data_IF_954907335209
#
_entry.id   IF_954907335209
#
_cell.length_a   1.000
_cell.length_b   1.000
_cell.length_c   1.000
_cell.angle_alpha   90.00
_cell.angle_beta   90.00
_cell.angle_gamma   90.00
#
_symmetry.space_group_name_H-M   'P 1'
#
loop_
_entity.id
_entity.type
_entity.pdbx_description
1 polymer ?
#
# COMPACT_ATOMS: atom_id res chain seq x y z
N UNK A 1 -8.73 23.77 22.99
CA UNK A 1 -9.52 22.43 22.70
C UNK A 1 -8.48 21.27 23.13
N UNK A 2 -8.85 19.89 23.11
CA UNK A 2 -7.14 19.11 23.78
C UNK A 2 -6.87 18.88 22.33
N UNK A 3 -5.51 18.52 22.12
CA UNK A 3 -4.94 17.94 20.54
C UNK A 3 -4.65 16.39 21.63
N UNK A 4 -5.06 15.27 20.74
CA UNK A 4 -4.65 13.95 21.05
C UNK A 4 -3.02 14.00 20.91
N UNK A 5 -2.45 14.40 19.86
CA UNK A 5 -0.96 14.09 19.47
C UNK A 5 -0.34 14.42 20.40
N UNK A 6 -0.59 14.72 21.25
CA UNK A 6 0.56 15.44 22.87
C UNK A 6 0.21 14.09 23.67
N UNK A 7 -0.84 13.31 23.58
CA UNK A 7 -1.06 12.51 24.84
C UNK A 7 -0.03 11.03 24.27
N UNK A 8 -0.08 10.07 25.62
CA UNK A 8 -0.23 9.05 25.51
C UNK A 8 -1.03 8.16 26.73
N UNK A 9 -0.88 7.05 26.39
CA UNK A 9 -1.58 5.97 27.30
C UNK A 9 -0.62 5.85 28.19
N UNK A 10 -1.15 6.24 29.88
CA UNK A 10 -0.71 5.85 30.98
C UNK A 10 -1.88 4.93 31.75
N UNK A 11 -0.63 4.33 32.64
CA UNK A 11 -1.55 3.15 33.17
C UNK A 11 -0.99 3.20 35.23
N UNK A 12 -2.25 3.17 35.75
CA UNK A 12 -1.81 2.66 37.17
C UNK A 12 -2.41 1.57 37.71
N UNK A 13 -1.85 1.24 39.02
CA UNK A 13 -2.20 -0.05 39.48
C UNK A 13 -2.91 0.32 40.86
N UNK A 14 -3.52 0.01 41.41
CA UNK A 14 -4.15 -0.85 42.90
C UNK A 14 -4.49 -1.37 43.13
N UNK A 15 -3.77 -1.39 44.88
CA UNK A 15 -4.19 -2.57 45.43
C UNK A 15 -5.34 -2.79 46.30
N UNK A 16 -6.12 -3.81 46.02
CA UNK A 16 -7.65 -3.68 46.94
C UNK A 16 -8.06 -5.35 47.54
N UNK A 17 -8.00 -5.63 48.67
CA UNK A 17 -8.24 -7.10 48.98
C UNK A 17 -7.69 -8.06 48.22
N UNK A 18 -6.06 -7.75 48.13
CA UNK A 18 -5.19 -8.30 47.98
C UNK A 18 -5.32 -8.45 46.11
N UNK A 19 -6.10 -7.86 45.29
CA UNK A 19 -6.29 -8.17 44.17
C UNK A 19 -5.62 -6.54 43.23
N UNK A 20 -5.06 -6.92 42.17
CA UNK A 20 -4.50 -5.56 41.79
C UNK A 20 -5.37 -4.96 40.61
N UNK A 21 -5.83 -3.81 40.26
CA UNK A 21 -6.63 -3.39 39.66
C UNK A 21 -5.81 -2.56 38.78
N UNK A 22 -5.87 -2.59 37.59
CA UNK A 22 -4.97 -1.49 36.05
C UNK A 22 -6.08 -0.54 35.96
N UNK A 23 -6.01 0.56 36.07
CA UNK A 23 -6.48 1.78 35.34
C UNK A 23 -5.75 2.30 34.46
N UNK A 24 -6.51 3.21 33.67
CA UNK A 24 -5.94 3.86 32.47
C UNK A 24 -6.29 5.03 32.20
N UNK A 25 -5.28 6.24 31.70
CA UNK A 25 -5.60 7.54 31.55
C UNK A 25 -4.94 7.95 30.55
N UNK A 26 -5.50 9.10 29.75
CA UNK A 26 -4.67 10.24 28.43
C UNK A 26 -3.86 10.83 29.32
N UNK A 27 -2.71 10.93 29.59
CA UNK A 27 -1.74 12.06 29.84
C UNK A 27 -0.66 12.66 28.85
N UNK A 28 -0.02 13.52 28.93
CA UNK A 28 0.52 14.20 28.50
C UNK A 28 2.04 14.85 29.70
N UNK A 29 3.23 15.19 28.67
CA UNK A 29 4.09 15.24 29.25
C UNK A 29 4.28 16.86 29.19
N UNK A 30 4.82 17.29 30.52
CA UNK A 30 4.95 18.89 30.53
C UNK A 30 6.28 19.29 31.45
N UNK A 31 7.05 20.59 30.98
CA UNK A 31 7.79 20.87 31.78
C UNK A 31 7.60 21.76 32.40
N UNK A 32 8.27 21.65 34.04
CA UNK A 32 7.78 22.66 35.13
C UNK A 32 9.34 22.72 35.73
N UNK A 33 9.74 24.31 35.69
CA UNK A 33 11.14 24.56 36.72
C UNK A 33 11.90 23.19 36.38
N UNK A 34 12.08 22.82 35.12
CA UNK A 34 13.15 22.58 34.75
C UNK A 34 13.27 20.90 34.69
N UNK A 35 12.35 20.49 35.46
CA UNK A 35 11.60 19.27 35.43
C UNK A 35 10.88 18.42 34.88
N UNK A 36 10.87 17.04 34.39
CA UNK A 36 9.48 16.43 33.63
C UNK A 36 8.65 16.14 34.18
N UNK A 37 7.38 16.59 34.20
CA UNK A 37 6.14 16.40 34.58
C UNK A 37 5.25 15.58 33.61
N UNK A 38 4.03 15.28 34.57
CA UNK A 38 3.27 14.60 33.77
C UNK A 38 1.74 14.94 34.32
N UNK A 39 1.03 15.24 33.60
CA UNK A 39 -0.44 15.65 33.57
C UNK A 39 -1.62 14.56 33.04
N UNK A 40 -2.36 13.97 34.14
CA UNK A 40 -3.71 13.51 33.67
C UNK A 40 -4.58 14.22 33.26
N UNK A 41 -4.58 13.92 31.67
CA UNK A 41 -5.87 15.37 30.94
C UNK A 41 -7.27 14.11 30.81
N UNK A 42 -7.45 12.98 30.78
CA UNK A 42 -8.48 12.21 30.59
C UNK A 42 -8.10 10.89 31.41
N UNK A 43 -9.60 10.51 32.32
CA UNK A 43 -9.31 9.37 33.04
C UNK A 43 -10.46 8.05 31.97
N UNK A 44 -9.52 6.66 31.81
CA UNK A 44 -10.18 6.47 30.60
C UNK A 44 -10.82 4.90 31.70
N UNK A 45 -10.28 4.62 33.01
CA UNK A 45 -10.99 3.69 33.75
C UNK A 45 -10.52 2.38 33.47
N UNK A 46 -10.66 1.01 33.64
CA UNK A 46 -10.63 -0.37 33.57
C UNK A 46 -10.68 -0.55 31.93
N UNK A 47 -9.57 -1.14 31.41
CA UNK A 47 -9.37 -1.33 29.85
C UNK A 47 -8.96 -3.03 29.73
N UNK A 48 -9.62 -3.91 29.06
CA UNK A 48 -8.97 -4.75 28.68
C UNK A 48 -7.74 -4.68 27.85
N UNK A 49 -6.72 -5.64 27.95
CA UNK A 49 -5.69 -5.50 26.93
C UNK A 49 -5.68 -4.98 25.40
N UNK A 50 -7.23 -5.61 25.13
CA UNK A 50 -7.81 -5.25 23.81
C UNK A 50 -7.78 -3.77 23.29
N UNK A 51 -8.77 -3.24 24.50
CA UNK A 51 -8.59 -1.85 24.66
C UNK A 51 -7.44 -1.10 24.55
N UNK A 52 -6.78 -1.60 25.54
CA UNK A 52 -5.44 -0.68 25.69
C UNK A 52 -4.51 -0.78 24.60
N UNK A 53 -4.74 -1.67 23.85
CA UNK A 53 -3.70 -1.89 22.48
C UNK A 53 -4.05 -0.91 21.52
N UNK A 54 -5.80 -1.04 21.24
CA UNK A 54 -6.05 0.08 20.20
C UNK A 54 -6.35 1.44 20.43
N UNK A 55 -6.15 1.70 22.13
CA UNK A 55 -5.91 3.15 22.32
C UNK A 55 -4.41 3.70 21.85
N UNK A 56 -3.59 2.76 22.42
CA UNK A 56 -1.85 2.61 21.96
C UNK A 56 -2.07 3.45 20.48
N UNK A 57 -2.62 2.43 19.60
CA UNK A 57 -2.54 2.00 18.19
C UNK A 57 -2.77 3.87 17.56
N UNK A 58 -4.26 4.02 17.88
CA UNK A 58 -5.07 5.35 17.83
C UNK A 58 -3.90 6.56 18.19
N UNK A 59 -3.59 6.84 19.06
CA UNK A 59 -2.80 8.05 19.76
C UNK A 59 -1.10 7.67 18.98
N UNK A 60 -0.72 6.58 18.47
CA UNK A 60 0.39 6.47 17.74
C UNK A 60 0.35 7.00 15.92
N UNK A 61 -0.90 7.04 15.64
CA UNK A 61 -1.51 6.89 14.64
C UNK A 61 -1.36 8.39 14.44
N UNK A 62 -2.26 9.29 15.10
CA UNK A 62 -2.65 10.50 15.14
C UNK A 62 -1.58 11.44 15.15
N UNK A 63 -0.36 11.08 15.78
CA UNK A 63 1.07 11.52 16.46
C UNK A 63 1.55 12.02 14.74
N UNK A 64 1.33 11.22 13.42
CA UNK A 64 2.00 11.49 11.89
C UNK A 64 0.83 11.85 11.36
N UNK A 65 0.60 12.77 10.84
CA UNK A 65 0.01 13.94 10.17
C UNK A 65 -0.82 13.32 9.03
N UNK A 66 0.32 12.16 8.23
CA UNK A 66 -0.05 11.49 7.15
C UNK A 66 -1.09 10.16 7.31
N UNK A 67 -1.16 9.97 8.67
CA UNK A 67 -1.50 8.40 9.12
C UNK A 67 -2.95 8.90 9.43
N UNK A 68 -3.82 7.96 8.72
CA UNK A 68 -5.32 7.68 9.27
C UNK A 68 -5.26 6.41 9.81
N UNK A 69 -6.42 6.13 10.05
CA UNK A 69 -7.01 4.87 10.76
C UNK A 69 -8.52 4.46 9.51
N UNK A 70 -8.32 3.02 9.18
CA UNK A 70 -9.49 2.46 8.24
C UNK A 70 -9.37 1.09 8.71
N UNK A 71 -10.58 0.32 8.23
CA UNK A 71 -10.30 -1.09 7.99
C UNK A 71 -10.58 -1.19 6.82
N UNK A 72 -10.44 -2.74 6.39
CA UNK A 72 -10.57 -3.50 5.34
C UNK A 72 -11.84 -3.12 4.23
N UNK A 73 -12.89 -3.02 4.99
CA UNK A 73 -14.20 -3.04 4.62
C UNK A 73 -14.17 -1.43 4.34
N UNK A 74 -13.14 -0.74 4.55
CA UNK A 74 -13.24 0.92 3.89
C UNK A 74 -12.89 1.13 2.84
N UNK A 75 -12.10 0.23 2.36
CA UNK A 75 -10.56 -0.19 1.09
C UNK A 75 -11.66 -0.79 -0.05
N UNK A 76 -11.58 -0.17 -0.85
CA UNK A 76 -12.30 -0.40 -2.03
C UNK A 76 -11.25 -0.71 -3.23
N UNK A 77 -11.50 -1.53 -4.26
CA UNK A 77 -10.52 -1.69 -5.42
C UNK A 77 -10.95 -0.57 -6.25
N UNK A 78 -9.97 0.70 -6.95
CA UNK A 78 -10.90 1.26 -7.79
C UNK A 78 -10.49 1.02 -9.13
N UNK A 79 -9.12 0.00 -9.60
CA UNK A 79 -8.55 -0.20 -10.19
C UNK A 79 -8.25 -1.79 -10.55
N UNK A 80 -8.50 -2.67 -11.22
CA UNK A 80 -7.75 -3.80 -11.69
C UNK A 80 -7.29 -4.39 -12.73
N UNK A 81 -6.15 -4.50 -13.29
CA UNK A 81 -5.19 -5.11 -13.97
C UNK A 81 -5.26 -6.58 -14.28
N UNK A 82 -5.41 -7.23 -15.30
CA UNK A 82 -5.09 -8.66 -15.66
C UNK A 82 -3.64 -9.17 -15.28
N UNK A 83 -3.18 -9.99 -14.90
CA UNK A 83 -2.40 -10.42 -14.40
C UNK A 83 -1.90 -11.76 -14.83
N UNK A 84 -2.45 -12.78 -14.60
CA UNK A 84 -1.65 -14.35 -14.33
C UNK A 84 -1.77 -15.13 -15.30
N UNK A 85 -2.52 -14.45 -16.33
CA UNK A 85 -3.05 -15.11 -17.47
C UNK A 85 -1.54 -14.22 -18.64
N UNK A 86 -1.27 -12.83 -18.36
CA UNK A 86 -0.82 -11.95 -19.38
C UNK A 86 0.79 -12.49 -18.36
N UNK A 87 1.20 -12.31 -17.39
CA UNK A 87 2.62 -12.89 -16.89
C UNK A 87 2.94 -14.34 -17.53
N UNK A 88 2.16 -15.26 -17.33
CA UNK A 88 2.44 -16.56 -18.24
C UNK A 88 2.65 -16.76 -19.57
N UNK A 89 2.05 -16.14 -20.24
CA UNK A 89 2.15 -16.19 -21.48
C UNK A 89 3.31 -15.09 -21.65
N UNK A 90 3.74 -14.28 -20.72
CA UNK A 90 4.60 -13.33 -20.94
C UNK A 90 6.33 -13.93 -20.51
N UNK A 91 5.95 -15.15 -19.44
CA UNK A 91 7.31 -16.10 -18.97
C UNK A 91 7.57 -17.02 -19.98
N UNK A 92 6.67 -17.40 -20.92
CA UNK A 92 7.00 -18.51 -22.29
C UNK A 92 7.78 -17.66 -23.24
N UNK A 93 7.86 -16.26 -23.52
CA UNK A 93 8.58 -15.77 -24.32
C UNK A 93 9.50 -15.62 -23.84
N UNK A 94 9.94 -15.51 -22.53
CA UNK A 94 11.32 -15.30 -21.96
C UNK A 94 12.12 -16.49 -21.83
N UNK A 95 11.22 -17.64 -21.41
CA UNK A 95 11.69 -19.03 -21.62
C UNK A 95 12.33 -19.61 -22.83
N UNK A 96 12.03 -19.04 -24.31
CA UNK A 96 12.15 -19.18 -25.43
C UNK A 96 12.97 -18.55 -25.98
N UNK A 97 13.46 -17.19 -25.18
CA UNK A 97 14.60 -16.70 -25.51
C UNK A 97 14.17 -15.62 -26.89
N UNK A 98 12.68 -15.40 -27.39
CA UNK A 98 12.20 -15.37 -28.33
C UNK A 98 12.29 -13.75 -28.90
N UNK A 99 13.25 -12.47 -28.01
CA UNK A 99 13.81 -11.16 -27.83
C UNK A 99 15.05 -11.24 -28.77
N UNK A 100 15.35 -12.61 -29.18
CA UNK A 100 16.79 -12.51 -29.78
C UNK A 100 16.90 -12.80 -31.07
N UNK A 101 15.43 -12.89 -31.84
CA UNK A 101 15.42 -13.66 -33.04
C UNK A 101 15.18 -11.84 -33.62
N UNK A 102 14.73 -10.64 -33.57
CA UNK A 102 14.86 -9.47 -33.53
C UNK A 102 15.81 -8.99 -33.63
N UNK A 103 16.03 -8.43 -34.85
CA UNK A 103 17.16 -7.00 -34.77
C UNK A 103 17.70 -6.06 -33.95
N UNK A 104 18.29 -6.28 -32.98
CA UNK A 104 18.69 -5.07 -31.62
C UNK A 104 18.85 -3.56 -32.53
N UNK A 105 18.54 -3.64 -33.79
CA UNK A 105 19.24 -2.16 -34.58
C UNK A 105 17.62 -1.39 -34.99
N UNK A 106 17.46 0.07 -34.55
CA UNK A 106 16.68 0.89 -34.68
C UNK A 106 16.63 1.82 -33.70
N UNK A 107 16.05 3.01 -34.27
CA UNK A 107 16.14 4.37 -33.32
C UNK A 107 14.63 4.79 -32.72
N UNK A 108 14.05 3.43 -32.48
CA UNK A 108 12.81 3.31 -31.81
C UNK A 108 12.30 3.65 -30.61
N UNK A 109 11.33 4.48 -30.35
CA UNK A 109 11.21 4.31 -28.77
C UNK A 109 10.74 3.46 -28.16
N UNK A 110 10.31 1.99 -28.61
CA UNK A 110 9.60 0.61 -28.16
C UNK A 110 10.61 -0.28 -29.47
N UNK A 111 11.26 -1.34 -28.69
CA UNK A 111 11.81 -2.28 -30.00
C UNK A 111 10.90 -2.73 -30.32
N UNK A 112 11.17 -3.61 -31.49
CA UNK A 112 10.69 -4.43 -32.72
C UNK A 112 9.94 -5.46 -31.53
N UNK A 113 11.20 -5.84 -30.97
CA UNK A 113 11.09 -7.41 -30.31
C UNK A 113 10.15 -7.35 -29.24
N UNK A 114 10.09 -6.26 -28.22
CA UNK A 114 8.87 -5.73 -27.69
C UNK A 114 6.95 -5.40 -28.07
N UNK A 115 7.34 -5.04 -29.20
CA UNK A 115 6.45 -4.71 -29.98
C UNK A 115 5.84 -6.44 -30.31
N UNK A 116 6.52 -7.27 -30.82
CA UNK A 116 5.81 -8.20 -31.41
C UNK A 116 5.98 -9.10 -30.29
N UNK A 117 6.42 -9.06 -28.66
CA UNK A 117 5.98 -9.80 -27.56
C UNK A 117 4.42 -9.01 -27.11
N UNK A 118 4.49 -7.98 -27.11
CA UNK A 118 2.80 -7.44 -27.13
C UNK A 118 1.77 -8.08 -27.42
N UNK A 119 1.86 -8.35 -28.75
CA UNK A 119 1.21 -8.89 -29.83
C UNK A 119 0.94 -10.06 -29.84
N UNK A 120 2.07 -10.72 -29.76
CA UNK A 120 1.87 -12.35 -29.09
C UNK A 120 1.08 -12.71 -28.09
N UNK A 121 1.82 -12.06 -27.01
CA UNK A 121 0.89 -12.21 -25.98
C UNK A 121 -0.94 -12.12 -25.94
N UNK A 122 -0.91 -10.97 -26.65
CA UNK A 122 -2.18 -9.98 -26.89
C UNK A 122 -2.84 -11.60 -27.79
N UNK A 123 -2.28 -12.35 -28.38
CA UNK A 123 -2.89 -12.90 -29.36
C UNK A 123 -3.42 -14.53 -28.69
N UNK A 124 -2.45 -15.01 -27.58
CA UNK A 124 -2.47 -16.41 -26.93
C UNK A 124 -3.73 -15.84 -25.93
N UNK A 125 -3.62 -14.69 -25.46
CA UNK A 125 -5.21 -14.21 -24.39
C UNK A 125 -6.52 -13.74 -24.55
N UNK A 126 -5.77 -12.41 -25.37
CA UNK A 126 -7.49 -11.88 -25.86
C UNK A 126 -7.38 -11.30 -27.44
N UNK A 127 -7.73 -12.58 -28.28
CA UNK A 127 -7.07 -11.97 -29.89
C UNK A 127 -7.96 -10.76 -30.24
N UNK A 128 -7.50 -9.71 -29.75
CA UNK A 128 -7.99 -7.94 -30.53
C UNK A 128 -7.67 -7.79 -31.69
N UNK A 129 -8.57 -7.02 -32.83
CA UNK A 129 -7.74 -6.22 -33.40
C UNK A 129 -6.89 -5.28 -33.29
N UNK A 130 -5.65 -4.92 -33.74
CA UNK A 130 -4.65 -4.73 -33.80
C UNK A 130 -4.78 -2.70 -33.43
N UNK A 131 -5.61 -2.43 -33.74
CA UNK A 131 -6.36 -1.07 -33.47
C UNK A 131 -7.07 -1.21 -31.76
N UNK A 132 -7.13 -2.41 -31.29
CA UNK A 132 -7.45 -2.23 -30.07
C UNK A 132 -6.47 -3.01 -28.84
N UNK A 133 -5.27 -3.46 -29.65
CA UNK A 133 -4.19 -3.90 -28.25
C UNK A 133 -4.09 -3.06 -27.77
N UNK A 134 -3.72 -1.62 -27.86
CA UNK A 134 -3.34 -0.49 -27.12
C UNK A 134 -4.39 -0.49 -25.87
N UNK A 135 -5.38 -0.31 -25.93
CA UNK A 135 -6.33 -0.28 -24.91
C UNK A 135 -6.68 -1.75 -24.39
N UNK A 136 -6.78 -3.09 -24.34
CA UNK A 136 -6.34 -4.15 -24.30
C UNK A 136 -4.60 -3.98 -23.00
N UNK A 137 -3.89 -3.50 -23.77
CA UNK A 137 -2.23 -3.39 -22.90
C UNK A 137 -2.31 -2.75 -21.86
N UNK A 138 -3.11 -1.53 -21.94
CA UNK A 138 -3.25 -0.40 -20.76
C UNK A 138 -4.18 -1.20 -19.58
N UNK A 139 -5.33 -2.15 -19.62
CA UNK A 139 -5.98 -2.78 -19.01
C UNK A 139 -5.52 -4.25 -18.37
N UNK A 140 -4.19 -4.28 -18.46
CA UNK A 140 -3.18 -5.59 -18.14
C UNK A 140 -1.81 -4.99 -16.87
N UNK A 141 -1.48 -5.84 -16.77
CA UNK A 141 0.05 -5.93 -16.02
C UNK A 141 0.68 -5.66 -16.90
N UNK A 142 1.07 -5.61 -18.47
CA UNK A 142 2.09 -6.17 -19.55
C UNK A 142 3.06 -4.83 -19.22
N UNK A 143 2.71 -3.57 -18.76
CA UNK A 143 3.01 -2.46 -19.07
C UNK A 143 4.52 -2.32 -18.30
N UNK A 144 4.17 -3.04 -17.09
CA UNK A 144 5.21 -3.08 -15.82
C UNK A 144 5.96 -4.15 -15.84
N UNK A 145 5.71 -5.50 -16.60
CA UNK A 145 6.36 -6.48 -16.97
C UNK A 145 7.18 -6.09 -17.88
N UNK A 146 6.72 -5.33 -18.77
CA UNK A 146 7.73 -4.71 -19.88
C UNK A 146 8.92 -3.48 -19.82
N UNK A 147 8.35 -2.95 -18.56
CA UNK A 147 8.77 -1.42 -18.30
C UNK A 147 8.63 -0.85 -19.10
N UNK A 148 7.44 -0.70 -20.41
CA UNK A 148 7.15 -0.17 -21.16
C UNK A 148 5.87 0.93 -20.62
N UNK A 149 6.75 2.71 -20.56
CA UNK A 149 5.50 3.51 -20.65
C UNK A 149 4.35 3.09 -21.12
N UNK A 150 2.75 2.83 -21.14
CA UNK A 150 2.05 2.30 -21.79
C UNK A 150 1.14 3.78 -22.42
N UNK A 151 1.62 4.26 -21.91
CA UNK A 151 1.03 6.46 -23.17
C UNK A 151 2.14 6.01 -23.87
N UNK A 152 3.05 5.10 -24.49
CA UNK A 152 4.20 5.45 -25.58
C UNK A 152 3.42 5.54 -27.15
N UNK A 153 3.35 6.09 -27.61
CA UNK A 153 2.80 5.72 -29.05
C UNK A 153 3.93 6.00 -29.79
N UNK A 154 4.22 4.45 -30.75
CA UNK A 154 5.10 4.95 -31.82
C UNK A 154 4.78 5.60 -32.98
N UNK A 155 4.36 6.74 -33.39
CA UNK A 155 4.34 7.70 -34.61
C UNK A 155 4.57 6.79 -35.94
N UNK A 156 3.70 6.44 -36.53
CA UNK A 156 3.90 6.15 -38.07
C UNK A 156 4.27 6.73 -39.07
#
# INVERSE_FOLDING_TARGET
>A
MMDLAELHLHWGASQYKGKSYRSYSLARGYRENGKNRKEIVMKLGKLSETEAERWRKFLKTIKKPDAFLTTLDDLYVTIHYAYLDVATANAIWDEWELDEIFPRNGKRVVPIATIARILSVNRCIDPAAKSQTPEWFHSTALPWLLDVNPELRNVQ
#
